data_IF_558076577096
#
_entry.id   IF_558076577096
#
_cell.length_a   1.000
_cell.length_b   1.000
_cell.length_c   1.000
_cell.angle_alpha   90.00
_cell.angle_beta   90.00
_cell.angle_gamma   90.00
#
_symmetry.space_group_name_H-M   'P 1'
#
loop_
_entity.id
_entity.type
_entity.pdbx_description
1 polymer ?
#
# COMPACT_ATOMS: atom_id res chain seq x y z
N UNK A 1 10.90 2.38 -13.95
CA UNK A 1 10.47 3.98 -13.81
C UNK A 1 9.58 4.23 -13.05
N UNK A 2 8.88 2.89 -11.96
CA UNK A 2 8.29 3.18 -11.32
C UNK A 2 8.91 4.19 -10.09
N UNK A 3 10.49 3.07 -9.36
CA UNK A 3 10.88 3.13 -7.95
C UNK A 3 11.42 4.78 -8.15
N UNK A 4 11.58 5.31 -9.51
CA UNK A 4 11.87 6.62 -8.70
C UNK A 4 10.64 7.42 -8.79
N UNK A 5 9.70 7.13 -9.05
CA UNK A 5 8.63 8.41 -8.49
C UNK A 5 7.89 8.18 -7.20
N UNK A 6 8.32 6.89 -6.91
CA UNK A 6 7.98 6.62 -5.06
C UNK A 6 8.79 7.18 -3.94
N UNK A 7 9.86 6.93 -4.72
CA UNK A 7 11.62 7.87 -3.77
C UNK A 7 11.19 9.40 -3.81
N UNK A 8 10.45 9.94 -4.55
CA UNK A 8 10.47 11.59 -4.78
C UNK A 8 8.83 12.04 -3.90
N UNK A 9 7.92 11.05 -4.06
CA UNK A 9 6.67 11.37 -4.15
C UNK A 9 6.25 11.51 -2.54
N UNK A 10 5.61 12.40 -1.78
CA UNK A 10 5.73 12.12 -0.23
C UNK A 10 4.06 11.02 0.33
N UNK A 11 4.39 10.17 1.45
CA UNK A 11 3.29 9.70 2.11
C UNK A 11 3.05 10.38 3.08
N UNK A 12 3.95 10.68 3.72
CA UNK A 12 3.54 12.00 5.07
C UNK A 12 3.69 13.43 4.55
N UNK A 13 3.44 14.36 5.87
CA UNK A 13 3.34 15.88 5.55
C UNK A 13 5.02 16.31 6.03
N UNK A 14 5.58 15.34 6.97
CA UNK A 14 7.17 15.64 7.73
C UNK A 14 8.15 15.61 6.35
N UNK A 15 7.73 14.80 5.24
CA UNK A 15 8.44 14.43 3.70
C UNK A 15 9.05 13.00 3.80
N UNK A 16 8.63 11.98 4.87
CA UNK A 16 8.19 10.94 4.64
C UNK A 16 7.79 10.01 2.67
N UNK A 17 8.32 9.84 2.20
CA UNK A 17 8.57 9.47 0.79
C UNK A 17 7.76 7.99 1.17
N UNK A 18 6.87 8.08 -0.18
CA UNK A 18 5.71 6.42 -0.37
C UNK A 18 6.68 5.46 -0.30
N UNK A 19 7.91 5.55 -0.83
CA UNK A 19 8.83 4.00 -0.93
C UNK A 19 9.40 3.97 0.68
N UNK A 20 9.92 5.20 1.27
CA UNK A 20 10.67 5.14 2.71
C UNK A 20 9.87 4.23 3.97
N UNK A 21 7.88 5.00 3.09
CA UNK A 21 7.32 4.35 4.43
C UNK A 21 7.20 3.14 4.16
N UNK A 22 6.45 2.78 2.55
CA UNK A 22 5.94 1.51 2.50
C UNK A 22 7.56 0.16 2.44
N UNK A 23 8.67 1.00 2.78
CA UNK A 23 9.70 -0.04 3.01
C UNK A 23 9.70 -0.09 4.41
N UNK A 24 9.69 0.60 5.46
CA UNK A 24 9.56 0.72 6.96
C UNK A 24 8.45 -0.42 6.96
N UNK A 25 7.14 -0.65 6.39
CA UNK A 25 6.02 -1.05 6.88
C UNK A 25 6.27 -3.08 6.29
N UNK A 26 7.70 -3.18 5.29
CA UNK A 26 7.79 -4.25 4.80
C UNK A 26 8.89 -5.00 5.76
N UNK A 27 9.84 -4.04 6.47
CA UNK A 27 10.42 -4.59 7.46
C UNK A 27 9.95 -5.14 8.58
N UNK A 28 8.71 -3.92 9.28
CA UNK A 28 8.05 -4.99 10.41
C UNK A 28 7.40 -5.91 9.70
N UNK A 29 6.76 -6.18 8.35
CA UNK A 29 6.48 -7.27 8.52
C UNK A 29 7.13 -8.63 8.08
N UNK A 30 8.58 -8.75 7.71
CA UNK A 30 9.21 -9.50 8.45
C UNK A 30 9.71 -9.66 9.73
N UNK A 31 9.69 -8.79 10.65
CA UNK A 31 10.01 -9.05 12.03
C UNK A 31 9.19 -9.47 12.29
N UNK A 32 7.64 -9.05 12.00
CA UNK A 32 6.36 -10.14 12.31
C UNK A 32 6.26 -11.67 12.22
N UNK A 33 6.97 -11.93 10.32
CA UNK A 33 7.02 -13.40 10.35
C UNK A 33 8.36 -13.70 11.09
N UNK A 34 9.10 -13.41 11.07
CA UNK A 34 9.97 -14.01 12.01
C UNK A 34 9.68 -14.46 13.77
N UNK A 35 9.33 -13.31 14.23
CA UNK A 35 9.23 -13.54 15.44
C UNK A 35 7.56 -14.05 15.90
N UNK A 36 6.91 -14.26 15.23
CA UNK A 36 5.22 -14.47 15.51
C UNK A 36 4.78 -15.55 14.19
N UNK A 37 5.64 -15.72 12.99
CA UNK A 37 5.10 -16.69 12.07
C UNK A 37 4.45 -18.00 12.35
N UNK A 38 5.68 -18.89 13.01
CA UNK A 38 4.83 -20.05 13.76
C UNK A 38 3.26 -19.66 14.23
N UNK A 39 3.11 -19.17 15.33
CA UNK A 39 2.08 -19.13 15.95
C UNK A 39 0.56 -18.63 15.08
N UNK A 40 0.80 -17.58 14.44
CA UNK A 40 0.14 -17.12 12.64
C UNK A 40 0.03 -18.48 11.80
N UNK A 41 0.46 -19.08 11.45
CA UNK A 41 0.50 -20.42 10.38
C UNK A 41 -0.03 -21.43 11.29
N UNK A 42 -0.10 -21.93 12.33
CA UNK A 42 -1.03 -22.66 13.35
C UNK A 42 -2.35 -22.32 13.54
N UNK A 43 -2.35 -21.29 13.47
CA UNK A 43 -4.20 -20.69 12.91
C UNK A 43 -4.70 -20.81 11.51
N UNK A 44 -3.42 -21.27 10.82
CA UNK A 44 -4.08 -21.69 9.41
C UNK A 44 -3.99 -22.64 8.53
N UNK A 45 -4.86 -23.14 7.65
CA UNK A 45 -4.41 -24.69 7.39
C UNK A 45 -3.36 -24.39 6.21
N UNK A 46 -2.47 -25.62 6.00
CA UNK A 46 -1.13 -25.52 5.35
C UNK A 46 -1.32 -25.07 4.09
N UNK A 47 -2.31 -25.46 3.06
CA UNK A 47 -1.97 -24.80 2.28
C UNK A 47 -2.80 -23.49 2.01
N UNK A 48 -3.07 -22.96 2.96
CA UNK A 48 -3.04 -21.56 3.18
C UNK A 48 -2.33 -20.44 3.56
N UNK A 49 -1.31 -21.26 4.54
CA UNK A 49 0.01 -20.47 4.62
C UNK A 49 0.90 -19.71 3.67
N UNK A 50 1.04 -19.77 2.31
CA UNK A 50 1.67 -19.24 1.29
C UNK A 50 1.02 -18.04 0.83
N UNK A 51 -0.43 -18.34 0.51
CA UNK A 51 -1.52 -17.39 0.20
C UNK A 51 -1.41 -16.02 1.32
N UNK A 52 -1.65 -16.65 2.45
CA UNK A 52 -1.82 -15.88 3.44
C UNK A 52 -0.69 -14.50 3.19
N UNK A 53 0.72 -15.11 3.65
CA UNK A 53 2.17 -13.89 3.60
C UNK A 53 1.99 -13.40 2.64
N UNK A 54 1.66 -13.75 1.07
CA UNK A 54 1.95 -13.64 -0.45
C UNK A 54 0.36 -12.41 -0.71
N UNK A 55 -0.24 -12.42 0.40
CA UNK A 55 -1.17 -11.51 0.09
C UNK A 55 -1.14 -10.11 1.54
N UNK A 56 -0.33 -10.63 2.16
CA UNK A 56 -0.07 -10.23 3.19
C UNK A 56 0.78 -8.67 2.91
N UNK A 57 2.44 -9.51 1.63
CA UNK A 57 3.18 -8.78 1.47
C UNK A 57 2.93 -7.49 0.29
N UNK A 58 1.83 -8.23 -0.59
CA UNK A 58 1.20 -7.02 -1.31
C UNK A 58 0.24 -6.03 -1.14
N UNK A 59 -0.47 -6.55 -0.02
CA UNK A 59 -1.08 -5.32 0.36
C UNK A 59 0.00 -4.30 1.27
N UNK A 60 0.94 -4.76 1.95
CA UNK A 60 1.65 -3.61 2.28
C UNK A 60 2.16 -3.30 1.87
N UNK A 61 3.09 -3.77 0.66
CA UNK A 61 3.74 -3.18 -0.82
C UNK A 61 2.37 -2.03 -1.83
N UNK A 62 1.57 -2.59 -1.73
CA UNK A 62 0.44 -1.46 -2.63
C UNK A 62 -0.26 -0.68 -1.63
N UNK A 63 -0.59 -0.77 -0.81
CA UNK A 63 -1.49 -0.13 -0.26
C UNK A 63 -1.91 1.53 0.05
N UNK A 64 -0.30 1.99 0.02
CA UNK A 64 -0.41 3.31 -0.14
C UNK A 64 -0.44 3.92 -1.56
N UNK A 65 0.34 3.30 -2.74
CA UNK A 65 0.53 3.45 -4.15
C UNK A 65 -0.21 4.63 -4.96
N UNK A 66 -1.52 4.80 -4.14
CA UNK A 66 -2.43 5.69 -4.89
C UNK A 66 -2.20 7.18 -4.37
N UNK A 67 -1.54 7.01 -3.34
CA UNK A 67 -0.93 8.13 -2.72
C UNK A 67 0.22 9.27 -4.14
N UNK A 68 0.20 8.76 -4.97
CA UNK A 68 0.77 9.26 -6.23
C UNK A 68 0.26 10.21 -6.60
N UNK A 69 -1.24 10.61 -6.27
CA UNK A 69 -2.01 11.44 -6.94
C UNK A 69 -2.09 13.02 -6.47
N UNK A 70 -2.15 13.52 -7.59
CA UNK A 70 -1.70 15.04 -7.41
C UNK A 70 -2.46 16.00 -6.21
N UNK A 71 -3.75 15.93 -6.22
CA UNK A 71 -4.38 15.90 -4.69
C UNK A 71 -3.99 15.72 -3.47
N UNK A 72 -3.31 14.59 -3.47
CA UNK A 72 -2.72 14.18 -2.38
C UNK A 72 -1.53 14.33 -1.91
N UNK A 73 -0.61 14.68 -3.12
CA UNK A 73 0.73 15.32 -2.99
C UNK A 73 0.40 17.06 -2.49
N UNK A 74 -0.01 17.49 -3.13
CA UNK A 74 -0.46 18.65 -2.57
C UNK A 74 -1.37 19.07 -1.20
N UNK A 75 -1.79 17.89 -0.61
CA UNK A 75 -2.23 18.00 0.28
C UNK A 75 -1.62 18.04 1.79
N UNK A 76 -0.82 16.58 1.63
CA UNK A 76 0.29 16.59 2.35
C UNK A 76 1.69 17.29 2.06
N UNK A 77 1.94 18.22 1.30
CA UNK A 77 2.32 19.55 1.66
C UNK A 77 3.37 19.72 0.38
N UNK A 78 3.51 18.13 -0.46
CA UNK A 78 4.98 18.06 -1.24
C UNK A 78 5.25 19.56 -2.02
N UNK A 79 6.84 19.79 -2.28
CA UNK A 79 7.21 21.62 -2.35
C UNK A 79 6.42 21.14 -4.10
N UNK A 80 6.89 20.18 -4.57
CA UNK A 80 7.02 20.01 -6.19
C UNK A 80 4.74 20.09 -6.78
N UNK A 81 4.29 20.04 -5.80
CA UNK A 81 2.58 20.10 -6.15
C UNK A 81 2.51 21.26 -5.42
N UNK A 82 2.56 22.54 -4.66
CA UNK A 82 2.27 23.20 -4.05
C UNK A 82 1.20 24.37 -5.46
N UNK A 83 2.37 24.75 -6.59
CA UNK A 83 2.02 25.46 -7.77
C UNK A 83 0.60 24.81 -8.78
N UNK A 84 0.53 23.32 -8.51
CA UNK A 84 -0.41 22.65 -9.73
C UNK A 84 -1.33 23.11 -9.62
N UNK A 85 -2.32 23.55 -10.35
CA UNK A 85 -3.56 23.82 -10.69
C UNK A 85 -4.07 22.33 -11.21
N UNK A 86 -4.72 21.81 -11.10
CA UNK A 86 -5.57 20.70 -11.76
C UNK A 86 -7.23 20.54 -11.62
N UNK A 87 -7.83 20.27 -12.14
CA UNK A 87 -9.64 20.46 -12.23
C UNK A 87 -10.03 18.99 -11.83
N UNK A 88 -9.10 17.99 -11.73
CA UNK A 88 -8.74 16.87 -11.02
C UNK A 88 -9.51 16.34 -10.01
N UNK A 89 -10.70 15.81 -9.75
CA UNK A 89 -11.17 15.51 -8.19
C UNK A 89 -10.13 15.18 -7.25
N UNK A 90 -10.69 15.46 -5.47
CA UNK A 90 -9.80 14.55 -4.98
C UNK A 90 -10.10 13.20 -4.79
N UNK A 91 -9.33 11.92 -4.88
CA UNK A 91 -10.18 10.52 -4.40
C UNK A 91 -9.10 10.14 -3.36
N UNK A 92 -9.95 9.21 -2.38
CA UNK A 92 -9.05 8.55 -1.67
C UNK A 92 -8.10 7.74 -2.58
N UNK A 93 -7.10 7.81 -1.28
CA UNK A 93 -5.61 6.78 -2.26
C UNK A 93 -5.98 5.08 -2.12
N UNK A 94 -6.67 4.87 -1.07
CA UNK A 94 -7.06 3.27 -0.96
C UNK A 94 -7.79 2.84 -2.10
N UNK A 95 -8.52 4.14 -2.67
CA UNK A 95 -9.76 3.38 -4.10
C UNK A 95 -8.47 3.38 -5.09
N UNK A 96 -7.10 4.07 -5.41
CA UNK A 96 -6.40 3.59 -6.10
C UNK A 96 -5.34 3.12 -6.74
N UNK A 97 -5.24 2.92 -5.67
CA UNK A 97 -4.07 1.81 -4.76
C UNK A 97 -4.17 0.32 -5.38
N UNK A 98 -5.49 -0.30 -5.13
CA UNK A 98 -5.37 -1.17 -5.86
C UNK A 98 -5.11 -1.63 -7.46
N UNK A 99 -5.30 -0.07 -8.28
CA UNK A 99 -4.79 -0.47 -9.97
C UNK A 99 -3.72 -0.60 -10.30
N UNK A 100 -2.78 -0.57 -9.12
CA UNK A 100 -1.27 -0.96 -9.24
C UNK A 100 -0.73 -2.28 -8.93
N UNK A 101 -1.62 -3.32 -8.49
CA UNK A 101 -1.24 -4.29 -8.12
C UNK A 101 -1.22 -4.90 -9.76
N UNK A 102 0.07 -5.34 -9.26
CA UNK A 102 0.76 -6.41 -10.97
C UNK A 102 -0.38 -7.62 -11.37
N UNK A 103 -0.42 -7.81 -12.63
CA UNK A 103 -0.79 -9.54 -13.40
C UNK A 103 -0.15 -10.23 -12.27
N UNK A 104 -1.10 -11.05 -11.36
CA UNK A 104 -0.35 -12.26 -10.41
C UNK A 104 -0.79 -13.50 -11.09
N UNK A 105 -2.06 -13.43 -11.88
CA UNK A 105 -2.74 -14.67 -12.51
C UNK A 105 -3.34 -15.13 -11.88
N UNK A 106 -3.44 -14.90 -10.55
CA UNK A 106 -4.78 -15.80 -9.58
C UNK A 106 -5.83 -14.37 -9.26
N UNK A 107 -7.20 -14.83 -9.68
CA UNK A 107 -7.85 -13.93 -9.39
C UNK A 107 -8.35 -13.52 -7.85
N UNK A 108 -8.14 -14.70 -7.41
CA UNK A 108 -8.74 -14.40 -6.20
C UNK A 108 -7.76 -14.32 -5.37
N UNK A 109 -6.63 -14.57 -5.05
CA UNK A 109 -6.00 -13.53 -4.83
C UNK A 109 -5.61 -11.84 -4.73
N UNK A 110 -6.08 -11.72 -6.18
CA UNK A 110 -5.67 -10.39 -6.18
C UNK A 110 -7.16 -9.62 -6.14
N UNK A 111 -8.22 -10.63 -5.92
CA UNK A 111 -9.41 -9.71 -5.46
C UNK A 111 -9.40 -9.29 -3.56
N UNK A 112 -9.05 -10.27 -3.33
CA UNK A 112 -8.71 -10.99 -2.01
C UNK A 112 -7.56 -9.21 -1.47
N UNK A 113 -6.42 -9.01 -2.25
CA UNK A 113 -5.19 -7.93 -1.90
C UNK A 113 -6.19 -6.76 -2.02
N UNK A 114 -7.05 -6.49 -3.71
CA UNK A 114 -7.78 -5.54 -3.51
C UNK A 114 -8.45 -5.08 -2.48
N UNK A 115 -9.39 -6.06 -1.83
CA UNK A 115 -10.22 -5.59 -0.45
C UNK A 115 -9.35 -5.20 0.91
N UNK A 116 -8.37 -6.13 0.83
CA UNK A 116 -7.17 -5.58 2.02
C UNK A 116 -7.12 -3.83 2.02
N UNK A 117 -6.59 -3.57 0.55
CA UNK A 117 -6.05 -2.36 0.46
C UNK A 117 -7.12 -1.52 0.07
N UNK A 118 -8.69 -1.81 0.03
CA UNK A 118 -9.86 -1.01 -0.17
C UNK A 118 -9.86 -0.70 1.75
N UNK A 119 -9.81 -1.42 2.34
CA UNK A 119 -10.08 -1.53 3.72
C UNK A 119 -9.35 -0.93 5.12
N UNK A 120 -7.92 -0.46 4.27
CA UNK A 120 -6.93 0.07 5.46
C UNK A 120 -7.16 0.98 5.99
N UNK A 121 -7.67 1.78 5.44
CA UNK A 121 -8.06 3.21 6.74
C UNK A 121 -9.52 2.38 7.24
N UNK A 122 -9.65 3.39 8.66
CA UNK A 122 -11.06 2.52 9.33
C UNK A 122 -12.16 3.46 8.49
N UNK A 123 -13.23 2.67 8.55
CA UNK A 123 -14.41 2.64 7.51
C UNK A 123 -14.93 3.84 8.90
N UNK A 124 -15.24 5.31 8.82
CA UNK A 124 -15.65 5.64 9.80
C UNK A 124 -17.25 6.34 8.96
N UNK A 125 -18.90 5.15 9.58
CA UNK A 125 -20.13 5.37 8.88
C UNK A 125 -20.95 6.66 9.76
#
# INVERSE_FOLDING_TARGET
MESTALSALWAKSDGTTIREHTDKLLENLRLLQELYGELIEDALEPEERETFWKALELACEYHDYGKLHCRFQKKVGNPDFKKIKTSLPEVKHNLLSPAFLPDIGDKALKTLVSLAILHHHDYEP
#
